data_IF_114412066255
#
_entry.id   IF_114412066255
#
_cell.length_a   1.000
_cell.length_b   1.000
_cell.length_c   1.000
_cell.angle_alpha   90.00
_cell.angle_beta   90.00
_cell.angle_gamma   90.00
#
_symmetry.space_group_name_H-M   'P 1'
#
loop_
_entity.id
_entity.type
_entity.pdbx_description
1 polymer ?
#
# COMPACT_ATOMS: atom_id res chain seq x y z
N UNK A 1 -9.19 -25.05 -44.23
CA UNK A 1 -8.24 -24.20 -43.84
C UNK A 1 -8.75 -22.86 -42.38
N UNK A 2 -10.04 -22.43 -42.88
CA UNK A 2 -10.52 -21.55 -41.97
C UNK A 2 -10.48 -22.56 -40.59
N UNK A 3 -11.11 -23.36 -40.51
CA UNK A 3 -11.88 -24.25 -39.03
C UNK A 3 -10.38 -24.49 -38.06
N UNK A 4 -9.34 -24.22 -38.51
CA UNK A 4 -7.65 -24.97 -37.84
C UNK A 4 -7.62 -23.59 -37.36
N UNK A 5 -7.80 -21.96 -37.71
CA UNK A 5 -7.32 -20.81 -36.85
C UNK A 5 -8.63 -20.89 -36.12
N UNK A 6 -9.65 -21.18 -36.26
CA UNK A 6 -10.92 -20.61 -35.01
C UNK A 6 -10.64 -21.28 -33.81
N UNK A 7 -10.07 -22.90 -33.78
CA UNK A 7 -9.30 -23.91 -32.55
C UNK A 7 -8.47 -23.06 -32.05
N UNK A 8 -7.35 -22.32 -32.73
CA UNK A 8 -6.17 -21.59 -31.97
C UNK A 8 -6.43 -20.72 -31.36
N UNK A 9 -6.80 -19.78 -31.92
CA UNK A 9 -7.79 -18.74 -31.32
C UNK A 9 -8.29 -18.77 -30.04
N UNK A 10 -8.99 -20.10 -30.56
CA UNK A 10 -9.81 -19.75 -28.82
C UNK A 10 -9.06 -20.72 -27.65
N UNK A 11 -8.33 -21.23 -27.76
CA UNK A 11 -6.92 -22.32 -27.50
C UNK A 11 -6.14 -21.08 -26.73
N UNK A 12 -5.67 -19.93 -27.50
CA UNK A 12 -5.04 -18.91 -26.73
C UNK A 12 -6.30 -17.85 -26.23
N UNK A 13 -7.26 -17.49 -26.25
CA UNK A 13 -8.22 -17.27 -24.95
C UNK A 13 -8.21 -17.16 -24.44
N UNK A 14 -8.64 -18.87 -23.98
CA UNK A 14 -9.08 -19.24 -22.59
C UNK A 14 -6.93 -19.48 -21.76
N UNK A 15 -5.91 -19.49 -22.59
CA UNK A 15 -4.86 -19.60 -22.22
C UNK A 15 -4.13 -18.35 -22.08
N UNK A 16 -5.29 -17.44 -22.62
CA UNK A 16 -4.54 -15.57 -21.79
C UNK A 16 -4.72 -15.28 -20.47
N UNK A 17 -5.47 -15.66 -19.55
CA UNK A 17 -5.86 -15.43 -18.00
C UNK A 17 -4.59 -16.14 -17.50
N UNK A 18 -4.17 -17.38 -17.54
CA UNK A 18 -3.13 -18.77 -16.94
C UNK A 18 -1.61 -17.53 -17.16
N UNK A 19 -1.30 -17.44 -18.79
CA UNK A 19 -0.08 -16.38 -18.88
C UNK A 19 0.70 -15.08 -18.38
N UNK A 20 -0.89 -14.48 -18.25
CA UNK A 20 -1.20 -13.42 -17.50
C UNK A 20 -0.89 -12.96 -16.15
N UNK A 21 -1.43 -14.27 -15.23
CA UNK A 21 -1.55 -14.18 -14.03
C UNK A 21 -0.06 -14.88 -13.47
N UNK A 22 0.33 -15.75 -14.43
CA UNK A 22 1.61 -16.27 -14.26
C UNK A 22 2.38 -15.87 -13.97
N UNK A 23 2.73 -14.81 -15.24
CA UNK A 23 3.55 -13.45 -15.61
C UNK A 23 3.48 -12.07 -14.07
N UNK A 24 2.60 -12.01 -13.88
CA UNK A 24 2.29 -10.76 -12.62
C UNK A 24 2.58 -11.64 -11.95
N UNK A 25 2.17 -12.90 -11.47
CA UNK A 25 2.80 -13.33 -9.98
C UNK A 25 4.29 -13.42 -9.63
N UNK A 26 5.03 -13.96 -10.91
CA UNK A 26 6.78 -14.23 -10.82
C UNK A 26 7.10 -12.55 -10.62
N UNK A 27 6.48 -11.53 -11.40
CA UNK A 27 6.83 -10.32 -11.52
C UNK A 27 7.42 -9.77 -10.04
N UNK A 28 5.54 -10.03 -9.31
CA UNK A 28 5.80 -9.44 -7.96
C UNK A 28 6.38 -10.36 -7.06
N UNK A 29 6.75 -11.49 -7.19
CA UNK A 29 7.47 -12.30 -6.69
C UNK A 29 8.57 -11.88 -6.53
N UNK A 30 9.88 -11.85 -7.58
CA UNK A 30 10.47 -10.95 -7.71
C UNK A 30 10.86 -9.77 -7.23
N UNK A 31 9.83 -8.72 -7.60
CA UNK A 31 10.13 -7.56 -7.18
C UNK A 31 9.91 -7.70 -5.53
N UNK A 32 9.69 -8.55 -4.86
CA UNK A 32 9.53 -8.48 -3.11
C UNK A 32 10.73 -9.26 -2.89
N UNK A 33 10.73 -10.00 -3.38
CA UNK A 33 12.37 -10.88 -3.16
C UNK A 33 13.28 -10.24 -3.55
N UNK A 34 13.95 -9.20 -4.22
CA UNK A 34 15.31 -8.44 -4.86
C UNK A 34 15.41 -7.67 -3.24
N UNK A 35 14.60 -6.39 -2.79
CA UNK A 35 14.94 -5.78 -1.71
C UNK A 35 15.12 -6.64 -0.34
N UNK A 36 14.84 -7.63 -0.04
CA UNK A 36 15.63 -8.66 1.16
C UNK A 36 17.11 -9.13 0.36
N UNK A 37 17.10 -9.40 -0.61
CA UNK A 37 17.92 -10.10 -1.06
C UNK A 37 19.12 -9.13 -1.24
N UNK A 38 19.28 -7.51 -2.36
CA UNK A 38 19.78 -7.03 -2.06
C UNK A 38 20.33 -6.19 -0.89
N UNK A 39 19.83 -5.99 0.29
CA UNK A 39 19.92 -5.60 1.30
C UNK A 39 20.83 -6.85 2.51
N UNK A 40 20.44 -8.03 2.77
CA UNK A 40 21.52 -9.23 2.56
C UNK A 40 23.01 -8.91 1.90
N UNK A 41 22.88 -8.77 0.53
CA UNK A 41 24.37 -8.46 0.13
C UNK A 41 25.09 -7.29 0.57
N UNK A 42 23.92 -6.42 0.82
CA UNK A 42 25.00 -4.70 0.34
C UNK A 42 25.14 -4.71 2.17
N UNK A 43 24.42 -5.13 3.14
CA UNK A 43 24.27 -4.79 4.59
C UNK A 43 25.79 -4.87 5.72
N UNK A 44 26.91 -6.24 5.11
CA UNK A 44 27.96 -6.37 5.26
C UNK A 44 28.99 -5.67 5.09
N UNK A 45 28.99 -4.67 3.96
CA UNK A 45 29.70 -3.57 3.40
C UNK A 45 29.51 -1.95 4.16
N UNK A 46 28.02 -2.16 4.27
CA UNK A 46 27.61 -0.56 4.19
C UNK A 46 26.83 -0.61 6.06
N UNK A 47 26.96 -1.49 6.80
CA UNK A 47 26.09 -1.43 7.65
C UNK A 47 24.50 -2.08 7.75
N UNK A 48 24.11 -1.94 9.15
CA UNK A 48 22.67 -2.58 9.25
C UNK A 48 22.18 -1.22 10.19
N UNK A 49 22.52 0.06 9.89
CA UNK A 49 22.09 1.29 10.63
C UNK A 49 20.65 1.45 10.54
N UNK A 50 19.78 2.16 11.56
CA UNK A 50 18.31 2.98 11.05
C UNK A 50 18.05 3.64 10.03
N UNK A 51 19.28 4.26 9.71
CA UNK A 51 19.69 5.23 8.56
C UNK A 51 19.74 4.72 7.16
N UNK A 52 20.70 3.50 7.19
CA UNK A 52 20.64 2.41 5.98
C UNK A 52 19.55 2.27 5.54
N UNK A 53 18.72 1.42 6.61
CA UNK A 53 17.22 1.04 6.52
C UNK A 53 16.65 2.23 6.03
N UNK A 54 16.09 3.32 6.70
CA UNK A 54 15.33 4.21 6.07
C UNK A 54 15.53 4.78 4.77
N UNK A 55 16.76 4.69 4.26
CA UNK A 55 17.27 5.48 3.09
C UNK A 55 17.42 4.13 2.12
N UNK A 56 17.38 3.21 2.30
CA UNK A 56 17.05 2.14 1.38
C UNK A 56 15.51 2.18 0.93
N UNK A 57 14.19 1.87 1.83
CA UNK A 57 13.06 2.23 1.93
C UNK A 57 12.66 3.22 1.01
N UNK A 58 13.42 4.89 1.15
CA UNK A 58 12.94 5.48 0.82
C UNK A 58 14.02 5.21 -1.10
N UNK A 59 14.56 4.66 -1.41
CA UNK A 59 15.20 4.03 -2.61
C UNK A 59 13.88 3.57 -3.19
N UNK A 60 13.96 2.24 -2.64
CA UNK A 60 12.74 1.33 -3.06
C UNK A 60 11.08 2.33 -3.46
N UNK A 61 11.03 2.52 -2.35
CA UNK A 61 9.61 3.60 -2.64
C UNK A 61 9.50 4.41 -3.70
N UNK A 62 10.93 5.34 -4.17
CA UNK A 62 10.75 5.97 -5.11
C UNK A 62 11.11 5.63 -6.53
N UNK A 63 11.59 4.42 -6.79
CA UNK A 63 11.59 3.75 -7.78
C UNK A 63 10.45 2.75 -8.16
N UNK A 64 9.74 2.25 -7.50
CA UNK A 64 8.62 1.99 -7.43
C UNK A 64 7.62 2.96 -8.20
N UNK A 65 7.18 4.00 -7.52
CA UNK A 65 6.46 5.12 -7.93
C UNK A 65 7.16 5.80 -9.26
N UNK A 66 8.42 6.01 -9.79
CA UNK A 66 9.03 6.00 -10.98
C UNK A 66 8.51 5.15 -12.35
N UNK A 67 8.41 3.47 -11.84
CA UNK A 67 8.25 2.39 -12.28
C UNK A 67 6.36 2.62 -12.79
N UNK A 68 5.74 2.96 -12.26
CA UNK A 68 4.09 3.41 -12.29
C UNK A 68 4.00 4.69 -13.24
N UNK A 69 4.70 5.43 -12.83
CA UNK A 69 4.64 6.95 -13.48
C UNK A 69 4.90 6.15 -14.77
N UNK A 70 6.47 5.65 -15.43
CA UNK A 70 6.89 5.11 -16.92
C UNK A 70 5.56 4.77 -17.21
N UNK A 71 4.74 3.00 -16.82
CA UNK A 71 3.72 2.28 -17.03
C UNK A 71 2.80 3.28 -17.52
N UNK A 72 2.11 4.17 -16.89
CA UNK A 72 1.22 5.18 -16.83
C UNK A 72 1.80 6.39 -18.40
N UNK A 73 2.41 6.84 -18.29
CA UNK A 73 3.18 7.78 -19.53
C UNK A 73 3.21 6.87 -21.01
N UNK A 74 3.27 5.26 -20.31
CA UNK A 74 3.63 4.50 -21.56
C UNK A 74 2.39 4.26 -22.37
N UNK A 75 1.50 3.51 -21.35
CA UNK A 75 0.09 3.05 -21.83
C UNK A 75 -0.71 4.79 -22.61
N UNK A 76 -0.58 5.39 -21.67
CA UNK A 76 -1.22 6.65 -22.04
C UNK A 76 -0.88 7.37 -23.51
N UNK A 77 0.38 7.62 -24.00
CA UNK A 77 0.92 7.88 -24.97
C UNK A 77 1.51 7.10 -26.49
N UNK A 78 2.17 5.92 -25.84
CA UNK A 78 2.55 5.12 -26.90
C UNK A 78 1.56 3.95 -27.29
N UNK A 79 1.30 3.59 -28.20
CA UNK A 79 0.89 2.53 -29.04
C UNK A 79 1.70 1.19 -28.25
N UNK A 80 0.59 0.17 -28.16
CA UNK A 80 0.58 -1.17 -27.20
C UNK A 80 2.66 -1.89 -28.48
N UNK A 81 2.77 -1.80 -29.32
CA UNK A 81 3.42 -2.36 -29.93
C UNK A 81 4.95 -1.65 -29.34
N UNK A 82 4.76 -0.25 -29.85
CA UNK A 82 6.24 0.39 -29.39
C UNK A 82 5.84 0.54 -27.44
N UNK A 83 5.42 0.32 -27.02
CA UNK A 83 5.15 0.33 -25.35
C UNK A 83 5.92 -1.18 -25.16
N UNK A 84 5.63 -2.12 -25.73
CA UNK A 84 5.80 -3.69 -25.84
C UNK A 84 7.72 -3.54 -25.91
N UNK A 85 8.26 -2.89 -27.41
CA UNK A 85 8.98 -3.14 -27.77
C UNK A 85 10.30 -1.99 -26.48
N UNK A 86 9.72 -1.18 -26.12
CA UNK A 86 10.47 -0.15 -25.15
C UNK A 86 10.75 -0.99 -23.79
N UNK A 87 9.51 -1.61 -23.40
CA UNK A 87 9.82 -2.65 -21.60
C UNK A 87 10.44 -3.56 -22.07
N UNK A 88 10.99 -3.98 -23.62
CA UNK A 88 11.42 -5.28 -23.74
C UNK A 88 12.73 -5.08 -23.66
N UNK A 89 13.06 -3.85 -24.33
CA UNK A 89 14.57 -3.40 -24.52
C UNK A 89 15.27 -3.26 -23.44
N UNK A 90 14.43 -2.34 -21.91
CA UNK A 90 14.61 -2.24 -20.80
C UNK A 90 14.92 -3.03 -20.43
N UNK A 91 13.97 -4.53 -20.46
CA UNK A 91 14.26 -5.94 -20.10
C UNK A 91 15.67 -6.44 -19.90
N UNK A 92 16.18 -6.38 -21.68
CA UNK A 92 17.18 -6.81 -21.82
C UNK A 92 18.33 -5.64 -21.30
N UNK A 93 18.62 -4.57 -21.52
CA UNK A 93 19.51 -3.76 -20.69
C UNK A 93 19.51 -3.86 -18.54
N UNK A 94 18.37 -4.65 -18.29
CA UNK A 94 18.33 -4.93 -17.01
C UNK A 94 18.92 -6.23 -16.68
N UNK A 95 19.09 -7.36 -17.49
CA UNK A 95 20.02 -8.17 -17.76
C UNK A 95 21.44 -8.17 -17.57
N UNK A 96 21.84 -7.20 -17.63
CA UNK A 96 23.36 -6.79 -17.43
C UNK A 96 23.71 -6.08 -16.17
N UNK A 97 22.54 -5.66 -15.02
CA UNK A 97 22.80 -5.81 -13.98
C UNK A 97 22.34 -7.28 -12.98
N UNK A 98 22.56 -8.38 -13.70
CA UNK A 98 22.22 -9.71 -13.09
C UNK A 98 23.18 -10.81 -13.17
N UNK A 99 23.71 -11.19 -11.83
CA UNK A 99 23.23 -11.35 -10.93
C UNK A 99 23.53 -10.05 -10.21
N UNK A 100 22.64 -9.97 -9.31
CA UNK A 100 22.34 -8.33 -8.16
C UNK A 100 23.93 -8.67 -7.75
N UNK A 101 24.47 -7.72 -7.73
CA UNK A 101 25.96 -7.82 -6.70
C UNK A 101 26.58 -6.00 -6.59
N UNK A 102 27.05 -6.13 -5.68
CA UNK A 102 28.41 -4.84 -5.25
C UNK A 102 28.74 -4.91 -6.75
N UNK A 103 29.48 -3.81 -7.28
CA UNK A 103 30.03 -3.30 -8.39
C UNK A 103 31.76 -3.12 -7.85
N UNK A 104 32.11 -3.92 -9.06
CA UNK A 104 33.73 -3.81 -8.57
C UNK A 104 34.63 -2.81 -7.91
N UNK A 105 35.53 -3.10 -7.34
CA UNK A 105 36.05 -1.79 -6.71
C UNK A 105 35.11 -0.79 -5.49
N UNK A 106 33.62 -1.39 -5.81
CA UNK A 106 33.31 -0.51 -4.32
C UNK A 106 33.50 -0.40 -3.15
N UNK A 107 33.33 0.68 -2.32
CA UNK A 107 34.01 0.80 -1.32
C UNK A 107 33.02 1.77 -0.26
N UNK A 108 32.81 1.36 1.04
CA UNK A 108 32.58 2.91 1.86
C UNK A 108 32.86 3.76 2.25
N UNK A 109 33.03 4.76 1.96
CA UNK A 109 33.87 6.12 2.45
C UNK A 109 32.94 6.07 3.75
N UNK A 110 33.77 6.03 4.61
CA UNK A 110 33.22 6.65 6.29
C UNK A 110 32.95 8.11 6.69
N UNK A 111 33.72 8.75 5.47
CA UNK A 111 33.75 10.22 5.94
C UNK A 111 32.97 10.98 5.01
N UNK A 112 32.47 10.06 3.97
CA UNK A 112 31.51 10.71 2.98
C UNK A 112 29.83 10.61 3.40
N UNK A 113 29.12 10.78 2.93
CA UNK A 113 27.30 11.45 3.08
C UNK A 113 27.13 9.64 2.48
N UNK A 114 26.78 8.54 3.72
CA UNK A 114 26.67 7.30 4.02
C UNK A 114 25.48 7.13 3.28
N UNK A 115 24.33 7.69 3.05
CA UNK A 115 22.77 7.94 2.39
C UNK A 115 22.76 8.11 0.96
N UNK A 116 23.90 8.97 0.32
CA UNK A 116 23.99 8.78 -0.83
C UNK A 116 24.47 7.99 -1.48
N UNK A 117 25.69 7.57 -0.98
CA UNK A 117 26.77 6.00 -0.82
C UNK A 117 25.43 4.89 -1.14
N UNK A 118 24.71 4.89 -0.45
CA UNK A 118 23.72 4.08 -0.32
C UNK A 118 22.68 3.97 -1.63
N UNK A 119 22.35 5.27 -1.96
CA UNK A 119 21.01 5.43 -2.80
C UNK A 119 22.31 5.38 -4.02
N UNK A 120 23.51 5.81 -4.09
CA UNK A 120 24.27 5.21 -5.61
C UNK A 120 24.52 3.73 -5.77
N UNK A 121 25.28 3.16 -4.48
CA UNK A 121 25.30 1.27 -4.48
C UNK A 121 23.69 0.59 -5.20
N UNK A 122 22.76 1.40 -4.77
CA UNK A 122 21.36 0.71 -5.04
C UNK A 122 21.07 0.86 -6.30
N UNK A 123 21.46 1.78 -6.69
CA UNK A 123 21.17 2.64 -8.02
C UNK A 123 21.70 1.93 -8.95
N UNK A 124 22.84 1.61 -8.95
CA UNK A 124 24.18 0.50 -9.78
C UNK A 124 23.95 -0.70 -9.69
N UNK A 125 23.35 -1.19 -8.30
CA UNK A 125 23.23 -2.69 -8.36
C UNK A 125 21.72 -3.08 -8.72
N UNK A 126 21.13 -2.94 -8.17
CA UNK A 126 19.45 -2.96 -8.61
C UNK A 126 18.11 -2.14 -8.94
N UNK A 127 18.78 -1.22 -9.20
CA UNK A 127 18.15 -0.26 -9.42
C UNK A 127 17.39 -0.18 -11.08
N UNK A 128 18.35 -0.34 -12.31
CA UNK A 128 17.26 -0.65 -13.49
C UNK A 128 16.36 -2.27 -13.08
N UNK A 129 16.85 -3.24 -13.34
CA UNK A 129 15.55 -4.58 -12.40
C UNK A 129 14.80 -4.35 -11.72
N UNK A 130 14.92 -3.15 -10.99
CA UNK A 130 13.70 -2.38 -10.07
C UNK A 130 12.66 -2.15 -10.30
N UNK A 131 13.26 -0.99 -10.85
CA UNK A 131 12.47 -0.34 -11.91
C UNK A 131 11.20 -0.89 -13.04
N UNK A 132 12.25 -1.69 -13.45
CA UNK A 132 10.90 -2.41 -14.84
C UNK A 132 10.01 -2.84 -13.98
N UNK A 133 10.28 -4.40 -13.06
CA UNK A 133 9.83 -5.31 -12.08
C UNK A 133 8.47 -3.98 -11.08
N UNK A 134 9.01 -2.73 -11.28
CA UNK A 134 8.02 -2.35 -10.67
C UNK A 134 6.92 -1.65 -12.02
N UNK A 135 7.04 -1.59 -13.02
CA UNK A 135 6.07 -0.96 -13.74
C UNK A 135 5.20 -2.37 -14.28
N UNK A 136 5.87 -3.74 -14.47
CA UNK A 136 5.11 -4.98 -14.59
C UNK A 136 3.79 -4.86 -14.64
N UNK A 137 3.25 -4.68 -13.27
CA UNK A 137 2.11 -4.90 -12.62
C UNK A 137 0.77 -3.86 -13.55
N UNK A 138 0.77 -2.54 -13.50
CA UNK A 138 0.05 -1.72 -14.42
C UNK A 138 0.05 -2.25 -15.48
N UNK A 139 1.43 -2.07 -16.41
CA UNK A 139 1.65 -3.06 -18.01
C UNK A 139 0.79 -4.09 -18.62
N UNK A 140 1.08 -5.32 -17.63
CA UNK A 140 0.84 -6.60 -17.67
C UNK A 140 -0.76 -6.17 -17.88
N UNK A 141 -1.37 -5.70 -16.78
CA UNK A 141 -2.83 -4.84 -16.50
C UNK A 141 -3.15 -4.58 -18.07
N UNK A 142 -2.46 -3.57 -18.23
CA UNK A 142 -2.94 -3.14 -19.52
C UNK A 142 -3.05 -3.77 -20.75
N UNK A 143 -1.82 -4.44 -20.72
CA UNK A 143 -2.03 -5.48 -21.87
C UNK A 143 -3.14 -6.79 -22.01
N UNK A 144 -3.53 -7.29 -20.66
CA UNK A 144 -4.61 -7.71 -20.43
C UNK A 144 -5.71 -7.38 -21.37
N UNK A 145 -6.39 -6.19 -20.51
CA UNK A 145 -7.37 -5.31 -20.78
C UNK A 145 -7.68 -5.18 -22.80
N UNK A 146 -6.62 -5.09 -23.33
CA UNK A 146 -6.27 -5.11 -24.64
C UNK A 146 -6.43 -6.17 -25.15
N UNK A 147 -6.61 -7.54 -24.78
CA UNK A 147 -6.54 -8.91 -25.26
C UNK A 147 -7.85 -9.19 -25.24
N UNK A 148 -8.47 -10.09 -26.36
CA UNK A 148 -9.53 -10.56 -26.63
C UNK A 148 -9.48 -11.83 -25.29
N UNK A 149 -8.99 -11.76 -23.80
CA UNK A 149 -9.07 -13.06 -23.09
C UNK A 149 -10.38 -12.60 -22.48
N UNK A 150 -10.97 -13.60 -21.57
CA UNK A 150 -11.82 -14.02 -20.90
C UNK A 150 -11.84 -12.62 -19.40
N UNK A 151 -12.90 -12.02 -19.41
CA UNK A 151 -12.69 -11.01 -18.42
C UNK A 151 -11.70 -9.50 -18.93
N UNK A 152 -11.29 -9.37 -19.64
CA UNK A 152 -10.48 -8.57 -20.65
C UNK A 152 -11.05 -6.74 -19.76
N UNK A 153 -11.81 -6.93 -19.70
CA UNK A 153 -13.23 -5.89 -19.57
C UNK A 153 -12.52 -5.41 -18.04
N UNK A 154 -12.26 -6.31 -17.24
CA UNK A 154 -11.94 -5.98 -15.82
C UNK A 154 -10.85 -7.02 -15.74
N UNK A 155 -9.38 -6.24 -16.18
CA UNK A 155 -8.20 -6.96 -15.53
C UNK A 155 -7.52 -7.08 -13.73
N UNK A 156 -8.54 -6.35 -13.16
CA UNK A 156 -8.21 -6.34 -11.63
C UNK A 156 -7.61 -7.46 -11.10
N UNK A 157 -8.41 -8.42 -11.26
CA UNK A 157 -7.90 -9.87 -10.85
C UNK A 157 -6.64 -10.37 -10.63
N UNK A 158 -5.65 -9.63 -11.53
CA UNK A 158 -4.50 -9.83 -11.88
C UNK A 158 -3.60 -9.29 -10.58
N UNK A 159 -4.35 -8.13 -10.10
CA UNK A 159 -3.69 -7.37 -9.16
C UNK A 159 -3.86 -8.04 -8.13
N UNK A 160 -4.57 -9.04 -7.78
CA UNK A 160 -4.96 -9.95 -6.43
C UNK A 160 -3.87 -11.17 -6.74
N UNK A 161 -3.75 -11.40 -8.27
CA UNK A 161 -2.47 -12.97 -8.33
C UNK A 161 -1.10 -12.05 -8.00
N UNK A 162 -0.71 -10.71 -7.71
CA UNK A 162 0.34 -9.78 -8.36
C UNK A 162 0.42 -9.49 -6.08
N UNK A 163 -0.16 -9.60 -5.26
CA UNK A 163 0.10 -9.12 -4.35
C UNK A 163 -0.39 -10.62 -3.27
N UNK A 164 -0.71 -11.59 -4.37
CA UNK A 164 -0.30 -13.42 -3.74
C UNK A 164 1.24 -13.68 -4.01
N UNK A 165 1.79 -13.42 -5.03
CA UNK A 165 3.20 -13.56 -5.19
C UNK A 165 3.98 -12.43 -4.67
N UNK A 166 3.86 -11.14 -4.13
CA UNK A 166 4.67 -10.60 -3.36
C UNK A 166 4.44 -11.21 -1.86
N UNK A 167 3.35 -11.49 -1.47
CA UNK A 167 2.83 -11.99 -0.20
C UNK A 167 3.76 -13.17 -0.12
N UNK A 168 3.82 -14.45 -0.99
CA UNK A 168 4.49 -15.43 -1.01
C UNK A 168 5.86 -15.29 -1.04
N UNK A 169 6.73 -14.39 -1.58
CA UNK A 169 8.16 -14.00 -1.93
C UNK A 169 8.37 -13.20 -0.59
N UNK A 170 7.68 -12.48 0.47
CA UNK A 170 7.31 -11.77 1.35
C UNK A 170 8.13 -13.14 2.71
N UNK A 171 7.37 -13.71 2.79
CA UNK A 171 7.50 -15.18 3.54
C UNK A 171 8.45 -16.24 3.41
N UNK A 172 8.81 -16.70 2.16
CA UNK A 172 9.56 -17.13 1.69
C UNK A 172 11.28 -16.97 1.88
N UNK A 173 11.52 -15.49 1.75
CA UNK A 173 12.68 -14.82 1.99
C UNK A 173 12.89 -15.30 3.27
N UNK A 174 12.45 -14.75 4.26
CA UNK A 174 13.08 -15.37 5.93
C UNK A 174 12.89 -16.89 6.34
N UNK A 175 11.94 -17.68 6.22
CA UNK A 175 11.52 -18.88 6.24
C UNK A 175 12.41 -20.15 5.79
N UNK A 176 12.21 -19.97 3.97
CA UNK A 176 13.12 -20.45 3.41
C UNK A 176 14.65 -20.07 2.94
N UNK A 177 14.49 -19.22 2.07
CA UNK A 177 15.77 -18.67 1.35
C UNK A 177 16.76 -18.47 2.38
N UNK A 178 16.77 -17.21 3.57
CA UNK A 178 17.84 -16.94 4.26
C UNK A 178 18.23 -18.11 4.65
N UNK A 179 17.71 -18.81 5.41
CA UNK A 179 18.19 -20.30 5.96
C UNK A 179 18.65 -20.99 5.32
N UNK A 180 18.33 -21.24 4.49
CA UNK A 180 18.98 -22.94 3.63
C UNK A 180 20.27 -22.01 2.30
N UNK A 181 19.51 -20.70 2.23
CA UNK A 181 20.66 -20.48 0.95
C UNK A 181 21.33 -19.41 1.50
N UNK A 182 22.86 -19.30 0.97
CA UNK A 182 23.91 -17.67 0.56
C UNK A 182 23.26 -17.03 -0.23
N UNK A 183 23.59 -15.99 0.07
CA UNK A 183 23.32 -14.75 -0.79
C UNK A 183 23.53 -14.67 -2.19
N UNK A 184 24.48 -15.70 -2.46
CA UNK A 184 24.74 -15.90 -4.31
C UNK A 184 24.08 -16.92 -4.47
N UNK A 185 23.58 -17.65 -4.21
CA UNK A 185 22.33 -18.56 -4.75
C UNK A 185 21.28 -18.33 -4.95
N UNK A 186 21.24 -17.08 -4.04
CA UNK A 186 20.04 -16.46 -4.32
C UNK A 186 19.50 -15.44 -5.26
N UNK A 187 20.79 -14.66 -5.48
CA UNK A 187 20.75 -14.28 -6.02
C UNK A 187 20.86 -14.93 -7.79
N UNK A 188 21.19 -15.79 -8.17
CA UNK A 188 21.00 -16.84 -9.05
C UNK A 188 19.90 -17.30 -9.42
N UNK A 189 19.13 -17.65 -7.94
CA UNK A 189 17.77 -17.89 -8.49
C UNK A 189 16.63 -17.21 -8.83
N UNK A 190 17.16 -15.47 -8.37
CA UNK A 190 16.65 -14.33 -8.62
C UNK A 190 16.65 -13.65 -10.33
N UNK A 191 18.18 -14.29 -10.68
CA UNK A 191 18.30 -14.11 -12.20
C UNK A 191 17.67 -15.14 -13.09
N UNK A 192 17.67 -16.01 -12.87
CA UNK A 192 16.97 -17.42 -13.54
C UNK A 192 15.40 -16.90 -13.00
N UNK A 193 14.97 -16.50 -12.71
CA UNK A 193 13.48 -16.68 -12.36
C UNK A 193 13.18 -15.03 -12.95
N UNK A 194 14.24 -13.63 -13.41
CA UNK A 194 14.20 -12.78 -14.07
C UNK A 194 14.32 -12.67 -15.78
N UNK A 195 15.61 -13.67 -16.07
CA UNK A 195 15.03 -14.54 -17.28
C UNK A 195 13.92 -14.92 -18.28
N UNK A 196 13.35 -16.08 -17.44
CA UNK A 196 11.98 -16.57 -17.13
C UNK A 196 11.09 -16.23 -17.25
N UNK A 197 11.00 -14.43 -16.82
CA UNK A 197 10.21 -13.19 -16.82
C UNK A 197 9.43 -12.68 -17.93
N UNK A 198 11.10 -12.69 -18.40
CA UNK A 198 10.92 -11.92 -19.87
C UNK A 198 10.19 -12.61 -20.89
N UNK A 199 10.20 -14.02 -21.17
CA UNK A 199 9.70 -15.44 -21.81
C UNK A 199 8.43 -14.90 -21.25
N UNK A 200 7.61 -14.83 -20.33
CA UNK A 200 6.32 -14.39 -19.75
C UNK A 200 5.88 -13.20 -20.10
N UNK A 201 6.92 -11.97 -20.46
CA UNK A 201 6.46 -10.89 -20.53
C UNK A 201 6.02 -10.13 -22.42
N UNK A 202 7.29 -11.14 -23.10
CA UNK A 202 6.88 -11.48 -24.48
C UNK A 202 5.62 -12.42 -24.79
N UNK A 203 5.46 -13.58 -24.00
CA UNK A 203 4.00 -14.16 -24.39
C UNK A 203 2.61 -13.28 -24.00
N UNK A 204 2.92 -12.37 -22.80
CA UNK A 204 1.63 -11.69 -23.28
C UNK A 204 1.57 -10.09 -23.89
N UNK A 205 2.60 -10.19 -24.19
CA UNK A 205 2.86 -8.71 -25.56
C UNK A 205 2.33 -9.49 -26.55
N UNK A 206 2.91 -10.82 -27.00
CA UNK A 206 2.31 -11.25 -28.17
C UNK A 206 0.62 -11.68 -28.33
N UNK A 207 0.31 -11.95 -26.99
CA UNK A 207 -1.47 -12.10 -26.98
C UNK A 207 -1.97 -10.88 -27.21
N UNK A 208 -1.46 -10.20 -26.69
CA UNK A 208 -2.00 -8.67 -26.56
C UNK A 208 -2.20 -8.45 -28.13
N UNK A 209 -0.93 -8.61 -28.66
CA UNK A 209 -0.97 -7.58 -29.77
C UNK A 209 -2.35 -8.79 -31.22
N UNK A 210 -2.34 -9.53 -30.70
CA UNK A 210 -3.42 -10.16 -31.61
C UNK A 210 -4.90 -9.85 -31.43
N UNK A 211 -5.14 -8.73 -30.50
CA UNK A 211 -6.23 -8.49 -30.47
C UNK A 211 -6.96 -7.85 -31.73
N UNK A 212 -7.59 -8.08 -32.50
CA UNK A 212 -8.26 -7.36 -33.53
C UNK A 212 -8.28 -6.07 -33.25
N UNK A 213 -7.10 -5.75 -34.58
CA UNK A 213 -7.14 -4.09 -35.05
C UNK A 213 -8.75 -3.94 -36.17
N UNK A 214 -9.90 -4.59 -35.34
CA UNK A 214 -11.06 -4.21 -35.91
C UNK A 214 -11.26 -2.14 -35.50
N UNK A 215 -11.41 -1.55 -36.53
CA UNK A 215 -12.31 -0.43 -36.82
C UNK A 215 -13.32 -0.14 -35.86
N UNK A 216 -13.63 -0.32 -34.81
CA UNK A 216 -14.92 -0.54 -33.72
C UNK A 216 -14.89 1.36 -33.85
N UNK A 217 -15.74 1.57 -34.72
CA UNK A 217 -16.58 3.08 -34.75
C UNK A 217 -16.60 3.36 -33.08
N UNK A 218 -16.16 3.91 -32.28
CA UNK A 218 -16.09 4.50 -31.21
C UNK A 218 -17.47 4.82 -30.59
N UNK A 219 -17.98 4.00 -30.32
CA UNK A 219 -19.52 3.61 -30.16
C UNK A 219 -19.86 3.08 -28.15
N UNK A 220 -18.54 2.85 -28.04
CA UNK A 220 -18.63 2.57 -26.64
C UNK A 220 -19.16 4.07 -25.86
N UNK A 221 -19.85 3.95 -24.65
CA UNK A 221 -20.44 4.92 -24.27
C UNK A 221 -19.03 5.64 -23.51
N UNK A 222 -19.09 7.16 -24.14
CA UNK A 222 -17.82 7.97 -23.46
C UNK A 222 -17.72 7.74 -21.98
N UNK A 223 -16.58 7.04 -21.54
CA UNK A 223 -16.40 6.61 -20.18
C UNK A 223 -15.43 7.95 -19.82
N UNK A 224 -16.61 8.38 -18.75
CA UNK A 224 -15.87 9.69 -17.82
C UNK A 224 -14.52 9.69 -17.38
N UNK A 225 -13.27 10.48 -17.64
CA UNK A 225 -12.32 10.12 -16.94
C UNK A 225 -12.77 10.57 -15.59
N UNK A 226 -11.79 9.92 -14.80
CA UNK A 226 -12.01 10.56 -13.54
C UNK A 226 -11.67 11.77 -13.04
N UNK A 227 -12.58 12.33 -12.04
CA UNK A 227 -12.54 13.73 -11.70
C UNK A 227 -11.26 13.38 -10.26
N UNK A 228 -10.67 14.56 -10.37
CA UNK A 228 -9.96 15.18 -8.71
C UNK A 228 -10.21 14.50 -7.66
N UNK A 229 -11.55 14.74 -7.14
CA UNK A 229 -12.46 14.21 -5.88
C UNK A 229 -12.06 12.81 -5.99
N UNK A 230 -12.21 11.63 -7.21
CA UNK A 230 -12.49 10.57 -7.16
C UNK A 230 -10.40 9.78 -7.03
N UNK A 231 -10.02 10.56 -7.66
CA UNK A 231 -8.66 10.35 -7.01
C UNK A 231 -7.90 10.77 -6.11
N UNK A 232 -8.59 12.06 -5.31
CA UNK A 232 -8.16 12.22 -4.00
C UNK A 232 -9.28 11.17 -3.09
N UNK A 233 -9.98 10.89 -3.37
CA UNK A 233 -10.54 9.39 -2.52
C UNK A 233 -9.49 8.30 -2.26
N UNK A 234 -8.96 8.26 -3.74
CA UNK A 234 -8.61 6.92 -3.85
C UNK A 234 -7.30 6.83 -3.12
N UNK A 235 -6.82 8.34 -2.98
CA UNK A 235 -5.30 8.55 -2.44
C UNK A 235 -5.68 8.30 -1.12
N UNK A 236 -6.48 8.78 -0.48
CA UNK A 236 -7.08 8.36 1.37
C UNK A 236 -7.42 7.39 1.87
N UNK A 237 -7.48 6.68 0.82
CA UNK A 237 -8.04 4.72 0.75
C UNK A 237 -6.74 3.88 0.98
N UNK A 238 -6.04 4.33 0.26
CA UNK A 238 -4.86 3.72 0.14
C UNK A 238 -3.68 4.50 1.08
N UNK A 239 -3.77 5.49 1.40
CA UNK A 239 -3.08 6.30 2.45
C UNK A 239 -3.24 5.56 4.19
N UNK A 240 -4.59 5.48 4.28
CA UNK A 240 -5.26 4.33 5.72
C UNK A 240 -4.67 3.23 6.12
N UNK A 241 -4.35 2.23 4.90
CA UNK A 241 -3.25 0.90 5.57
C UNK A 241 -2.79 0.63 5.56
N UNK A 242 -1.44 1.71 4.51
CA UNK A 242 -0.05 2.09 4.37
C UNK A 242 0.35 2.76 6.09
N UNK A 243 -0.27 3.62 6.48
CA UNK A 243 -0.38 4.48 7.22
C UNK A 243 -0.06 3.67 8.95
N UNK A 244 -1.41 3.57 8.98
CA UNK A 244 -1.87 1.92 10.10
C UNK A 244 -1.13 1.32 9.97
N UNK A 245 -0.43 0.33 9.06
CA UNK A 245 0.61 -0.53 9.13
C UNK A 245 1.61 -0.05 9.60
N UNK A 246 2.39 1.10 9.95
CA UNK A 246 3.31 1.46 10.25
C UNK A 246 3.50 1.83 11.88
N UNK A 247 2.38 2.30 11.94
CA UNK A 247 1.67 3.21 13.02
C UNK A 247 1.71 1.78 14.28
N UNK A 248 0.93 0.56 14.03
CA UNK A 248 1.30 -0.76 14.72
C UNK A 248 2.45 -1.52 14.40
N UNK A 249 3.10 -1.49 14.00
CA UNK A 249 4.31 -1.91 13.76
C UNK A 249 5.44 -1.35 15.00
N UNK A 250 5.07 -0.34 15.15
CA UNK A 250 5.91 1.07 16.08
C UNK A 250 5.52 0.75 17.19
N UNK A 251 3.78 0.54 17.30
CA UNK A 251 3.35 0.85 18.94
C UNK A 251 4.44 -0.75 19.37
N UNK A 252 3.90 -2.05 18.85
CA UNK A 252 4.37 -3.28 18.99
C UNK A 252 5.61 -3.28 19.43
N UNK A 253 6.78 -2.70 18.27
CA UNK A 253 7.93 -2.49 18.57
C UNK A 253 8.40 -1.75 19.89
N UNK A 254 7.57 -0.88 20.07
CA UNK A 254 7.94 0.24 21.43
C UNK A 254 7.94 -0.55 22.53
N UNK A 255 6.50 -1.16 22.67
CA UNK A 255 5.66 -1.45 23.98
C UNK A 255 6.64 -2.91 24.05
N UNK A 256 6.85 -4.16 23.15
CA UNK A 256 6.75 -5.58 23.83
C UNK A 256 8.20 -6.03 22.76
N UNK A 257 8.99 -4.84 22.44
CA UNK A 257 10.37 -5.08 21.68
C UNK A 257 10.34 -5.36 20.40
N UNK A 258 11.28 -4.64 19.99
CA UNK A 258 11.83 -5.16 18.49
C UNK A 258 12.11 -6.35 17.96
N UNK A 259 11.84 -7.25 17.65
CA UNK A 259 12.06 -9.01 17.04
C UNK A 259 12.21 -8.76 16.22
N UNK A 260 12.95 -9.34 15.24
CA UNK A 260 13.51 -8.74 13.51
C UNK A 260 12.43 -9.60 12.92
N UNK A 261 11.23 -10.24 12.68
CA UNK A 261 10.26 -10.46 12.13
C UNK A 261 8.74 -9.82 12.18
N UNK A 262 8.47 -8.86 13.42
CA UNK A 262 7.69 -8.04 14.39
C UNK A 262 6.94 -7.68 12.61
N UNK A 263 8.04 -6.69 11.76
CA UNK A 263 6.87 -6.01 10.77
C UNK A 263 6.25 -7.05 9.57
N UNK A 264 6.87 -8.33 9.02
CA UNK A 264 6.74 -9.03 8.56
C UNK A 264 4.98 -9.42 8.79
N UNK A 265 4.80 -9.73 9.84
CA UNK A 265 3.05 -9.84 10.05
C UNK A 265 1.94 -8.73 9.61
N UNK A 266 2.24 -7.52 9.94
CA UNK A 266 1.37 -6.37 9.54
C UNK A 266 1.30 -6.52 7.90
N UNK A 267 2.92 -6.35 7.11
CA UNK A 267 2.78 -6.67 5.63
C UNK A 267 2.61 -7.76 5.30
N UNK A 268 2.46 -8.68 5.74
CA UNK A 268 1.91 -10.16 5.42
C UNK A 268 0.08 -10.21 5.03
N UNK A 269 -0.32 -9.84 6.58
CA UNK A 269 -1.80 -9.14 6.32
C UNK A 269 -2.13 -8.20 5.29
N UNK A 270 -1.06 -6.79 5.18
CA UNK A 270 -1.26 -5.51 4.05
C UNK A 270 -1.40 -6.12 2.92
N UNK A 271 -0.46 -6.92 2.97
CA UNK A 271 -0.74 -7.71 1.31
C UNK A 271 -2.00 -8.70 1.41
N UNK A 272 -2.30 -9.20 2.04
CA UNK A 272 -3.57 -10.65 2.18
C UNK A 272 -4.56 -9.59 1.66
N UNK A 273 -5.07 -8.44 2.21
CA UNK A 273 -5.68 -7.89 1.70
C UNK A 273 -6.10 -7.33 0.59
N UNK A 274 -5.09 -7.16 -0.34
CA UNK A 274 -4.80 -6.68 -1.67
C UNK A 274 -5.38 -8.42 -2.48
N UNK A 275 -4.75 -9.15 -2.06
CA UNK A 275 -4.52 -10.05 -2.90
C UNK A 275 -6.40 -10.82 -3.05
N UNK A 276 -6.79 -10.77 -1.21
CA UNK A 276 -8.30 -11.36 -1.39
C UNK A 276 -9.41 -10.55 -2.02
N UNK A 277 -8.86 -8.90 -1.76
CA UNK A 277 -9.66 -7.95 -2.44
C UNK A 277 -9.97 -8.19 -4.00
N UNK A 278 -8.99 -7.86 -4.58
CA UNK A 278 -8.88 -8.02 -5.88
C UNK A 278 -8.95 -9.01 -6.69
N UNK A 279 -8.51 -10.01 -5.96
CA UNK A 279 -9.02 -11.48 -6.47
C UNK A 279 -10.74 -11.35 -7.08
N UNK A 280 -11.42 -10.63 -6.76
CA UNK A 280 -13.14 -10.74 -7.42
C UNK A 280 -13.64 -11.60 -6.26
N UNK A 281 -13.05 -12.42 -5.49
CA UNK A 281 -13.57 -13.59 -4.67
C UNK A 281 -13.93 -13.44 -3.63
N UNK A 282 -14.25 -11.75 -2.59
CA UNK A 282 -13.97 -11.93 -1.03
C UNK A 282 -15.17 -12.05 -0.41
N UNK A 283 -14.93 -13.05 0.55
CA UNK A 283 -16.67 -13.16 1.38
C UNK A 283 -16.98 -12.23 1.99
N UNK A 284 -16.13 -11.47 2.42
CA UNK A 284 -16.90 -10.30 3.41
C UNK A 284 -17.22 -8.87 2.34
N UNK A 285 -18.02 -8.49 2.71
CA UNK A 285 -18.80 -7.47 2.01
C UNK A 285 -19.78 -6.91 2.17
N UNK A 286 -19.98 -5.26 2.04
CA UNK A 286 -21.07 -5.35 2.33
C UNK A 286 -20.92 -4.46 3.88
N UNK A 287 -22.23 -4.55 4.67
CA UNK A 287 -22.75 -3.65 5.86
C UNK A 287 -21.93 -4.54 6.92
N UNK A 288 -21.26 -5.83 6.80
CA UNK A 288 -20.40 -6.27 7.50
C UNK A 288 -19.50 -5.97 7.84
N UNK A 289 -18.81 -5.94 6.97
CA UNK A 289 -17.53 -5.55 6.46
C UNK A 289 -17.24 -4.55 7.46
N UNK A 290 -18.05 -3.08 7.13
CA UNK A 290 -18.16 -2.01 7.40
C UNK A 290 -18.38 -2.00 9.40
N UNK A 291 -18.88 -2.76 10.09
CA UNK A 291 -19.20 -2.42 10.99
C UNK A 291 -18.62 -3.33 11.97
N UNK A 292 -17.86 -4.53 10.92
CA UNK A 292 -16.22 -4.85 11.64
C UNK A 292 -15.23 -3.75 12.09
N UNK A 293 -14.82 -2.76 11.04
CA UNK A 293 -14.18 -1.95 10.57
C UNK A 293 -14.20 -0.94 11.49
N UNK A 294 -15.68 -0.55 11.47
CA UNK A 294 -16.29 0.50 12.49
C UNK A 294 -15.72 0.07 13.85
N UNK A 295 -16.20 -0.88 14.48
CA UNK A 295 -15.40 -1.50 15.55
C UNK A 295 -14.23 -1.49 16.14
N UNK A 296 -13.17 -2.51 14.63
CA UNK A 296 -12.27 -2.22 14.83
C UNK A 296 -11.28 -0.61 15.16
N UNK A 297 -12.07 0.67 14.36
CA UNK A 297 -11.47 1.57 14.04
C UNK A 297 -11.35 2.55 15.99
N UNK A 298 -12.68 2.06 16.96
CA UNK A 298 -12.57 2.65 17.71
C UNK A 298 -11.84 1.73 18.81
N UNK A 299 -11.50 0.15 18.63
CA UNK A 299 -10.71 -0.54 19.46
C UNK A 299 -9.67 -0.18 19.10
N UNK A 300 -8.93 0.38 18.16
CA UNK A 300 -7.49 0.68 17.86
C UNK A 300 -7.29 1.93 18.18
N UNK A 301 -8.15 3.11 18.44
CA UNK A 301 -8.44 4.64 18.64
C UNK A 301 -8.16 4.17 20.20
N UNK A 302 -8.76 2.88 21.35
CA UNK A 302 -8.78 2.98 22.81
C UNK A 302 -7.39 2.23 22.64
N UNK A 303 -6.83 1.45 22.11
CA UNK A 303 -5.65 1.16 22.88
C UNK A 303 -4.31 2.08 21.87
N UNK A 304 -4.11 3.16 21.51
CA UNK A 304 -3.87 3.94 20.84
C UNK A 304 -3.55 5.22 21.88
N UNK A 305 -4.91 5.60 22.52
CA UNK A 305 -5.11 6.50 23.71
C UNK A 305 -5.05 6.15 25.06
N UNK A 306 -4.25 4.76 25.15
CA UNK A 306 -3.80 3.90 25.99
C UNK A 306 -5.13 3.78 27.35
N UNK A 307 -6.05 3.65 26.82
CA UNK A 307 -7.23 3.49 27.53
C UNK A 307 -7.60 2.36 28.21
N UNK A 308 -6.57 1.59 27.45
CA UNK A 308 -6.48 -0.09 27.99
C UNK A 308 -5.31 -0.43 28.97
N UNK A 309 -4.37 0.59 29.35
CA UNK A 309 -3.43 0.70 29.47
C UNK A 309 -2.11 1.38 28.68
N UNK A 310 -1.25 2.02 29.08
CA UNK A 310 0.10 3.14 28.95
C UNK A 310 0.66 2.08 27.64
N UNK A 311 1.17 0.84 28.28
CA UNK A 311 1.50 -0.15 27.55
C UNK A 311 0.82 -1.61 26.83
N UNK A 312 1.30 -1.81 26.03
CA UNK A 312 0.41 -2.62 25.25
C UNK A 312 1.18 -4.19 25.91
N UNK A 313 0.30 -4.97 25.90
CA UNK A 313 0.36 -6.49 26.09
C UNK A 313 0.29 -7.30 25.02
N UNK A 314 0.41 -8.40 25.12
CA UNK A 314 0.20 -9.58 23.35
C UNK A 314 -1.44 -9.40 23.23
N UNK A 315 -2.01 -9.43 24.19
CA UNK A 315 -3.72 -9.55 23.73
C UNK A 315 -3.69 -7.98 22.81
N UNK A 316 -3.60 -7.37 23.72
CA UNK A 316 -3.82 -5.62 22.91
C UNK A 316 -2.69 -5.59 21.35
N UNK A 317 -1.54 -6.07 21.78
CA UNK A 317 -0.96 -6.22 20.49
C UNK A 317 -1.71 -7.02 19.34
N UNK A 318 -2.19 -8.25 20.02
CA UNK A 318 -2.95 -9.00 18.82
C UNK A 318 -4.63 -8.45 18.09
N UNK A 319 -5.23 -7.53 19.44
CA UNK A 319 -6.55 -7.23 18.95
C UNK A 319 -5.85 -5.76 18.11
N UNK A 320 -4.87 -4.93 18.49
CA UNK A 320 -4.35 -4.04 17.24
C UNK A 320 -3.35 -4.47 15.79
N UNK A 321 -3.35 -5.58 15.78
CA UNK A 321 -3.44 -6.13 14.45
C UNK A 321 -4.43 -6.74 13.75
N UNK A 322 -5.62 -7.32 14.79
CA UNK A 322 -6.78 -7.59 14.35
C UNK A 322 -7.48 -6.26 13.92
N UNK A 323 -7.55 -5.08 14.47
CA UNK A 323 -7.95 -4.49 14.29
C UNK A 323 -7.47 -3.15 12.65
N UNK A 324 -6.14 -3.19 12.78
CA UNK A 324 -5.53 -3.14 11.71
C UNK A 324 -5.60 -3.79 10.24
N UNK A 325 -5.82 -4.91 10.46
CA UNK A 325 -6.25 -5.94 9.35
C UNK A 325 -7.93 -5.71 8.24
N UNK A 326 -8.94 -5.49 9.67
CA UNK A 326 -10.34 -5.04 9.57
C UNK A 326 -9.97 -3.61 8.69
N UNK A 327 -9.60 -2.74 8.83
CA UNK A 327 -9.59 -1.16 8.40
C UNK A 327 -9.13 -1.18 6.90
N UNK A 328 -7.95 -2.00 7.36
CA UNK A 328 -7.56 -2.46 5.77
C UNK A 328 -8.06 -3.37 4.65
N UNK A 329 -8.64 -4.42 5.23
CA UNK A 329 -9.30 -4.92 4.27
C UNK A 329 -10.42 -4.29 3.54
N UNK A 330 -11.01 -3.21 4.54
CA UNK A 330 -12.13 -2.30 4.44
C UNK A 330 -12.30 -1.36 3.29
N UNK A 331 -10.62 -1.05 3.52
CA UNK A 331 -10.59 0.18 2.51
C UNK A 331 -9.98 -0.17 1.00
N UNK A 332 -9.35 -1.25 1.41
CA UNK A 332 -9.14 -1.93 -0.21
C UNK A 332 -10.14 -2.48 -0.68
N UNK A 333 -10.82 -2.88 -0.10
CA UNK A 333 -12.43 -3.84 -0.66
C UNK A 333 -13.17 -2.09 -1.31
N UNK A 334 -13.19 -0.98 -0.91
CA UNK A 334 -13.66 0.02 -1.27
C UNK A 334 -12.78 0.84 -2.40
N UNK A 335 -11.69 0.13 -2.11
CA UNK A 335 -10.79 0.58 -3.64
C UNK A 335 -11.25 -0.16 -4.44
N UNK A 336 -11.40 -1.34 -4.43
CA UNK A 336 -11.80 -2.12 -5.15
C UNK A 336 -13.15 -1.85 -5.85
N UNK A 337 -14.06 -1.84 -4.83
CA UNK A 337 -15.32 -1.65 -5.44
C UNK A 337 -15.81 0.07 -6.19
N UNK A 338 -15.14 0.68 -6.07
CA UNK A 338 -14.77 2.34 -7.08
C UNK A 338 -13.68 2.95 -7.78
N UNK A 339 -12.98 1.31 -8.43
CA UNK A 339 -12.13 1.17 -9.34
C UNK A 339 -12.67 1.93 -10.83
N UNK A 340 -11.79 2.49 -11.10
CA UNK A 340 -12.12 3.38 -12.65
C UNK A 340 -12.28 1.80 -13.90
N UNK A 341 -13.01 2.29 -14.70
CA UNK A 341 -12.96 1.32 -15.52
C UNK A 341 -11.54 1.07 -16.14
N UNK A 342 -10.71 -0.11 -16.58
CA UNK A 342 -9.63 -0.75 -17.36
C UNK A 342 -8.69 0.81 -18.30
N UNK A 343 -9.76 1.48 -18.85
CA UNK A 343 -9.47 2.84 -19.50
C UNK A 343 -8.20 3.79 -18.30
N UNK A 344 -8.54 3.45 -17.55
CA UNK A 344 -7.78 4.47 -16.31
C UNK A 344 -7.34 3.43 -15.06
N UNK A 345 -6.98 2.68 -15.73
CA UNK A 345 -6.48 1.36 -14.51
C UNK A 345 -4.68 1.67 -13.99
N UNK A 346 -4.35 2.60 -14.66
CA UNK A 346 -2.74 3.21 -14.49
C UNK A 346 -2.74 4.25 -13.74
N UNK A 347 -3.60 5.24 -14.13
CA UNK A 347 -3.66 6.24 -13.01
C UNK A 347 -4.16 5.66 -11.37
N UNK A 348 -5.01 5.00 -11.59
CA UNK A 348 -5.73 4.49 -10.38
C UNK A 348 -4.67 3.87 -9.75
N UNK A 349 -3.87 3.11 -10.31
CA UNK A 349 -2.30 2.33 -9.79
C UNK A 349 -1.35 2.92 -9.07
N UNK A 350 -0.96 4.31 -10.29
CA UNK A 350 -0.16 5.26 -9.56
C UNK A 350 -1.15 6.33 -7.97
N UNK A 351 -1.87 6.49 -8.05
CA UNK A 351 -2.69 6.84 -7.38
C UNK A 351 -2.58 5.89 -5.91
N UNK A 352 -3.10 4.99 -6.17
CA UNK A 352 -2.90 4.05 -5.21
C UNK A 352 -1.26 3.55 -4.51
N UNK A 353 -0.06 3.74 -5.32
CA UNK A 353 1.45 3.73 -5.03
C UNK A 353 1.48 4.97 -4.07
N UNK A 354 1.37 6.06 -4.81
CA UNK A 354 1.41 7.53 -4.02
C UNK A 354 1.18 7.43 -2.54
N UNK A 355 -0.29 7.27 -2.49
CA UNK A 355 -1.17 7.01 -1.07
C UNK A 355 -0.57 6.40 -0.63
N UNK A 356 -0.18 5.10 -0.37
CA UNK A 356 0.82 4.28 0.45
C UNK A 356 2.11 4.75 0.64
N UNK A 357 2.53 5.65 -0.18
CA UNK A 357 4.18 6.05 0.08
C UNK A 357 3.48 7.34 0.66
N UNK A 358 2.86 8.31 1.10
CA UNK A 358 2.33 9.47 1.87
C UNK A 358 2.00 8.65 3.28
N UNK A 359 1.65 7.97 3.28
CA UNK A 359 1.38 7.17 4.60
C UNK A 359 2.75 6.58 4.99
N UNK A 360 3.68 5.65 4.45
CA UNK A 360 5.11 5.90 4.89
C UNK A 360 6.13 7.07 4.91
N UNK A 361 5.57 8.49 4.40
CA UNK A 361 6.32 9.61 4.87
C UNK A 361 5.40 10.25 6.03
N UNK A 362 4.36 10.27 6.25
CA UNK A 362 3.93 10.48 7.37
C UNK A 362 4.18 10.04 8.56
N UNK A 363 3.73 8.66 8.91
CA UNK A 363 4.85 8.13 9.91
C UNK A 363 6.04 7.70 9.99
N UNK A 364 7.28 7.64 8.88
CA UNK A 364 8.41 7.85 8.99
C UNK A 364 9.21 8.90 9.18
N UNK A 365 8.54 10.40 8.46
CA UNK A 365 9.16 11.68 8.64
C UNK A 365 8.30 12.84 9.38
N UNK A 366 7.13 12.87 8.64
CA UNK A 366 6.05 13.86 9.01
C UNK A 366 5.72 13.71 10.98
N UNK A 367 5.45 12.74 11.22
CA UNK A 367 5.15 12.41 12.78
C UNK A 367 5.94 12.48 13.25
N UNK A 368 7.51 11.99 13.16
CA UNK A 368 8.34 12.26 14.14
C UNK A 368 8.82 13.55 14.61
N UNK A 369 8.74 14.17 13.45
CA UNK A 369 8.98 15.83 13.39
C UNK A 369 8.07 16.55 14.48
N UNK A 370 6.99 16.21 13.97
CA UNK A 370 5.62 17.20 14.72
C UNK A 370 4.97 17.04 16.33
N UNK A 371 5.54 15.60 16.30
CA UNK A 371 5.24 15.26 17.37
C UNK A 371 6.08 14.59 18.47
N UNK A 372 5.70 14.23 19.76
CA UNK A 372 6.65 13.45 20.64
C UNK A 372 6.11 11.91 21.18
N UNK A 373 5.00 11.55 20.51
CA UNK A 373 4.36 10.74 20.46
C UNK A 373 3.91 9.88 19.77
N UNK A 374 3.41 8.58 19.95
CA UNK A 374 2.92 7.95 18.57
C UNK A 374 2.15 8.26 18.13
N UNK A 375 1.34 9.48 17.83
CA UNK A 375 0.34 10.27 17.35
C UNK A 375 -0.46 9.70 15.98
N UNK A 376 0.12 9.20 15.27
CA UNK A 376 0.16 8.82 13.74
C UNK A 376 -1.12 7.80 13.60
N UNK A 377 -0.99 6.87 14.46
CA UNK A 377 -2.06 6.16 14.48
C UNK A 377 -3.60 6.14 15.24
N UNK A 378 -3.67 7.28 16.09
CA UNK A 378 -4.85 8.33 16.08
C UNK A 378 -5.18 8.68 15.17
N UNK A 379 -4.23 9.48 14.26
CA UNK A 379 -4.88 10.59 13.13
C UNK A 379 -5.19 9.55 12.07
N UNK A 380 -4.68 8.40 11.79
CA UNK A 380 -5.28 7.76 10.56
C UNK A 380 -6.47 6.89 11.23
N UNK A 381 -6.51 6.66 12.50
CA UNK A 381 -8.09 5.99 12.77
C UNK A 381 -9.38 6.73 13.00
N UNK A 382 -8.56 8.31 13.27
CA UNK A 382 -9.74 9.13 13.22
C UNK A 382 -10.12 9.95 11.69
N UNK A 383 -9.20 9.12 11.15
CA UNK A 383 -9.53 10.04 9.43
C UNK A 383 -10.20 8.27 8.60
N UNK A 384 -9.53 7.24 9.17
CA UNK A 384 -10.88 6.12 8.58
C UNK A 384 -12.19 6.25 9.36
N UNK A 385 -12.24 6.80 10.21
CA UNK A 385 -13.63 6.59 10.92
C UNK A 385 -14.09 7.91 9.99
N UNK A 386 -13.76 8.92 10.07
CA UNK A 386 -14.49 10.20 8.89
C UNK A 386 -15.31 8.87 7.17
N UNK A 387 -14.04 8.55 7.09
CA UNK A 387 -14.50 8.08 5.82
C UNK A 387 -15.66 6.63 5.77
N UNK A 388 -15.51 5.77 6.97
CA UNK A 388 -16.44 4.49 7.28
C UNK A 388 -17.80 5.16 7.56
N UNK A 389 -18.29 6.42 7.84
CA UNK A 389 -19.57 6.81 8.14
C UNK A 389 -19.52 7.81 7.07
N UNK A 390 -18.92 8.15 6.08
CA UNK A 390 -19.31 9.32 5.18
C UNK A 390 -20.97 9.06 4.28
N UNK A 391 -20.77 7.75 3.96
CA UNK A 391 -22.75 7.73 3.86
C UNK A 391 -23.59 7.71 4.46
N UNK A 392 -23.29 7.08 5.48
CA UNK A 392 -24.24 8.14 7.01
C UNK A 392 -24.22 9.40 7.61
N UNK A 393 -23.24 10.29 7.18
CA UNK A 393 -22.73 11.63 7.76
C UNK A 393 -23.69 12.64 6.68
N UNK A 394 -23.62 12.50 5.38
CA UNK A 394 -24.11 13.56 4.16
C UNK A 394 -23.28 14.57 3.98
N UNK A 395 -22.08 14.26 4.14
CA UNK A 395 -20.55 15.07 4.48
C UNK A 395 -20.79 15.98 3.36
N UNK A 396 -21.06 17.46 3.45
CA UNK A 396 -20.36 18.65 2.66
C UNK A 396 -19.44 19.87 3.32
N UNK A 397 -19.17 20.07 1.83
CA UNK A 397 -17.20 20.96 2.53
C UNK A 397 -17.68 21.78 3.41
N UNK A 398 -19.13 22.35 3.70
CA UNK A 398 -19.58 23.65 4.25
C UNK A 398 -19.93 22.93 5.57
N UNK A 399 -20.96 21.57 5.86
CA UNK A 399 -20.59 20.82 7.27
C UNK A 399 -19.20 20.32 7.70
N UNK A 400 -17.91 19.85 6.54
CA UNK A 400 -16.74 19.23 7.14
C UNK A 400 -16.20 20.74 7.67
N UNK A 401 -16.31 22.13 7.00
CA UNK A 401 -15.41 23.46 7.34
C UNK A 401 -15.96 23.61 8.72
N UNK A 402 -17.46 23.78 8.92
CA UNK A 402 -18.25 24.49 10.57
C UNK A 402 -17.79 23.18 11.83
N UNK A 403 -17.85 21.86 10.80
CA UNK A 403 -17.48 20.78 12.19
C UNK A 403 -15.93 20.83 12.54
N UNK A 404 -14.93 21.57 11.74
CA UNK A 404 -13.65 21.46 12.00
C UNK A 404 -14.02 23.16 12.79
N UNK A 405 -14.31 23.71 12.59
CA UNK A 405 -14.19 25.32 13.50
C UNK A 405 -14.81 24.85 14.77
N UNK A 406 -15.97 24.30 14.85
CA UNK A 406 -16.49 23.99 16.10
C UNK A 406 -15.60 23.04 16.57
N UNK A 407 -15.29 22.12 16.23
CA UNK A 407 -14.26 20.94 17.21
C UNK A 407 -13.08 21.77 17.38
N UNK A 408 -12.62 22.72 16.74
CA UNK A 408 -11.22 23.20 17.19
C UNK A 408 -11.70 24.10 18.66
N UNK A 409 -12.73 24.59 18.16
CA UNK A 409 -12.88 25.68 19.51
C UNK A 409 -13.33 24.68 21.00
N UNK A 410 -14.39 23.83 20.33
CA UNK A 410 -14.29 22.68 21.44
C UNK A 410 -13.46 21.94 22.42
N UNK A 411 -12.57 21.55 21.36
CA UNK A 411 -10.73 21.45 21.83
C UNK A 411 -9.72 21.85 22.30
N UNK A 412 -9.86 23.18 21.75
CA UNK A 412 -9.31 24.32 22.67
C UNK A 412 -10.02 24.72 24.03
N UNK A 413 -11.47 24.47 24.03
CA UNK A 413 -11.76 25.10 25.42
C UNK A 413 -11.73 23.38 26.30
N UNK A 414 -11.63 22.10 25.99
CA UNK A 414 -11.33 21.32 26.57
C UNK A 414 -10.03 21.39 26.99
N UNK A 415 -9.06 21.48 26.03
CA UNK A 415 -7.33 22.00 26.96
C UNK A 415 -7.36 22.88 27.57
N UNK A 416 -7.90 24.16 28.02
CA UNK A 416 -8.30 25.16 28.64
C UNK A 416 -8.64 24.66 29.74
N UNK A 417 -9.84 23.66 29.87
CA UNK A 417 -10.19 23.00 31.21
C UNK A 417 -9.23 22.14 31.21
N UNK A 418 -8.59 20.96 30.57
CA UNK A 418 -7.96 19.95 31.14
C UNK A 418 -6.46 20.89 32.05
N UNK A 419 -6.02 21.92 31.66
CA UNK A 419 -5.01 22.51 31.87
C UNK A 419 -5.30 22.83 32.87
N UNK A 420 -6.42 23.47 33.48
CA UNK A 420 -6.85 24.26 34.61
C UNK A 420 -7.14 23.48 35.80
N UNK A 421 -7.79 22.17 35.52
CA UNK A 421 -7.82 20.81 36.47
C UNK A 421 -7.02 20.32 37.03
N UNK A 422 -5.48 20.36 36.44
CA UNK A 422 -4.66 19.43 36.58
C UNK A 422 -4.97 17.92 36.76
N UNK A 423 -6.24 17.46 35.94
CA UNK A 423 -6.54 16.04 35.64
C UNK A 423 -5.96 15.16 34.60
N UNK A 424 -5.19 13.95 35.72
CA UNK A 424 -4.30 12.74 35.04
C UNK A 424 -5.83 12.02 34.20
N UNK A 425 -6.55 12.89 33.87
CA UNK A 425 -8.08 12.00 33.87
C UNK A 425 -8.60 11.86 32.61
N UNK A 426 -7.45 12.52 31.51
CA UNK A 426 -7.41 12.07 29.68
C UNK A 426 -7.97 11.18 29.16
N UNK A 427 -8.20 10.09 29.96
CA UNK A 427 -8.82 8.60 29.06
C UNK A 427 -10.19 8.82 28.98
N UNK A 428 -10.98 9.60 30.28
CA UNK A 428 -12.22 10.40 30.04
C UNK A 428 -12.80 10.86 28.88
N UNK A 429 -11.79 11.66 28.23
CA UNK A 429 -12.04 12.19 27.34
C UNK A 429 -12.44 11.66 26.14
N UNK A 430 -11.07 10.33 25.98
CA UNK A 430 -11.49 9.41 25.11
C UNK A 430 -12.67 8.17 25.51
N UNK A 431 -13.13 8.21 26.29
CA UNK A 431 -14.38 7.53 26.72
C UNK A 431 -15.27 8.32 26.14
N UNK A 432 -15.45 9.56 26.41
CA UNK A 432 -16.60 10.28 25.78
C UNK A 432 -16.18 10.52 24.24
N UNK A 433 -15.83 10.44 23.58
CA UNK A 433 -15.31 10.05 22.26
C UNK A 433 -15.60 8.78 21.43
N UNK A 434 -15.57 7.72 22.26
CA UNK A 434 -15.69 6.09 21.97
C UNK A 434 -17.03 6.31 22.67
N UNK A 435 -18.08 6.43 23.27
CA UNK A 435 -19.45 6.96 23.35
C UNK A 435 -20.28 7.32 22.32
N UNK A 436 -19.50 8.36 21.93
CA UNK A 436 -20.26 9.34 20.65
C UNK A 436 -20.02 8.49 19.61
N UNK A 437 -18.81 7.62 19.00
CA UNK A 437 -18.67 6.76 18.03
C UNK A 437 -19.62 5.39 18.35
N UNK A 438 -19.83 4.76 19.57
CA UNK A 438 -20.62 3.89 19.83
C UNK A 438 -22.16 4.26 19.28
N UNK A 439 -22.41 5.59 19.88
CA UNK A 439 -23.98 6.27 19.13
C UNK A 439 -23.62 5.93 18.33
N UNK A 440 -22.97 6.88 17.01
CA UNK A 440 -22.99 6.33 15.82
C UNK A 440 -23.20 5.13 14.90
N UNK A 441 -22.41 4.09 16.02
CA UNK A 441 -22.71 2.72 15.62
C UNK A 441 -24.16 1.93 15.38
N UNK A 442 -24.77 2.22 17.21
CA UNK A 442 -25.95 1.78 17.27
C UNK A 442 -27.25 2.76 16.65
N UNK A 443 -26.99 3.89 16.20
CA UNK A 443 -28.08 4.67 15.76
C UNK A 443 -28.44 4.45 14.44
N UNK A 444 -29.92 3.90 14.05
CA UNK A 444 -30.24 3.51 12.58
C UNK A 444 -30.42 4.75 11.58
N UNK A 445 -30.13 6.00 12.14
CA UNK A 445 -30.66 7.38 11.50
C UNK A 445 -29.33 7.84 10.92
N UNK A 446 -29.19 8.88 10.15
CA UNK A 446 -27.98 10.14 10.02
C UNK A 446 -28.10 10.66 10.97
N UNK A 447 -27.05 10.68 11.41
CA UNK A 447 -26.26 11.08 12.09
C UNK A 447 -25.85 12.92 11.76
N UNK A 448 -26.34 14.03 12.72
CA UNK A 448 -25.58 15.58 12.30
C UNK A 448 -23.97 14.76 12.50
N UNK A 449 -23.76 15.37 10.89
CA UNK A 449 -22.30 15.70 10.70
C UNK A 449 -21.39 16.63 12.00
N UNK A 450 -22.07 17.26 12.58
CA UNK A 450 -21.18 18.26 13.14
C UNK A 450 -20.62 17.71 14.57
N UNK A 451 -21.74 16.86 14.93
CA UNK A 451 -21.27 15.85 16.56
C UNK A 451 -20.12 14.63 16.28
N UNK A 452 -19.47 14.24 15.34
CA UNK A 452 -19.01 13.53 14.86
C UNK A 452 -17.78 14.27 14.72
N UNK A 453 -17.30 15.35 13.95
CA UNK A 453 -16.47 16.63 14.05
C UNK A 453 -16.02 16.93 15.12
N UNK A 454 -16.75 17.36 15.92
CA UNK A 454 -16.68 17.39 17.56
C UNK A 454 -16.02 16.30 18.34
N UNK A 455 -16.36 15.49 18.61
CA UNK A 455 -15.63 14.42 18.80
C UNK A 455 -14.24 13.99 18.10
N UNK A 456 -13.66 14.08 16.99
CA UNK A 456 -12.81 13.70 16.60
C UNK A 456 -10.98 14.90 16.76
N UNK A 457 -12.51 16.37 16.77
CA UNK A 457 -11.37 17.45 17.01
C UNK A 457 -11.39 17.99 18.49
N UNK A 458 -11.99 17.63 19.65
CA UNK A 458 -12.04 17.35 20.71
C UNK A 458 -10.36 16.86 21.16
N UNK A 459 -10.56 15.87 20.84
CA UNK A 459 -9.49 14.45 21.15
C UNK A 459 -7.99 14.97 20.54
N UNK A 460 -7.97 16.10 19.53
CA UNK A 460 -6.46 16.04 19.37
C UNK A 460 -5.69 17.66 19.62
N UNK A 461 -6.50 18.47 19.99
CA UNK A 461 -5.99 19.80 21.12
C UNK A 461 -5.45 19.03 22.36
N UNK A 462 -6.55 17.94 23.41
CA UNK A 462 -6.57 17.78 24.79
C UNK A 462 -5.32 16.91 24.95
N UNK A 463 -4.58 16.84 23.64
CA UNK A 463 -3.21 15.37 23.71
C UNK A 463 -2.36 16.28 23.41
N UNK A 464 -2.43 17.58 22.87
CA UNK A 464 -1.19 18.14 22.88
C UNK A 464 -0.51 18.95 23.81
N UNK A 465 -1.14 19.17 24.65
CA UNK A 465 -1.14 20.15 26.19
C UNK A 465 -1.37 18.93 27.15
N UNK A 466 -1.25 17.80 26.81
CA UNK A 466 -0.48 16.78 28.30
C UNK A 466 0.68 17.53 28.89
N UNK A 467 1.09 17.18 29.99
CA UNK A 467 1.84 17.45 30.86
C UNK A 467 3.41 16.47 30.71
N UNK A 468 4.01 17.61 30.46
CA UNK A 468 5.55 16.62 30.12
C UNK A 468 6.49 15.88 31.53
N UNK A 469 5.55 15.28 31.66
CA UNK A 469 6.50 14.26 32.84
C UNK A 469 6.96 13.21 32.83
N UNK A 470 7.54 13.32 31.22
CA UNK A 470 8.40 12.23 30.33
C UNK A 470 10.27 12.83 30.58
N UNK A 471 10.04 13.75 31.08
CA UNK A 471 11.46 14.30 30.94
C UNK A 471 12.39 13.77 32.29
N UNK A 472 12.40 12.86 33.20
CA UNK A 472 13.19 12.07 33.97
C UNK A 472 13.49 10.56 33.64
#
# INVERSE_FOLDING_TARGET
MTFANDEGTLKMKRAAPVVFTATIFLSAALLFFVQPLFAKIVLPVIGGSPAVWTTAMLFFQTVLICGYLYAHFSARYLPVRFQAGVHIALWGLALTFLPPDIPDGWRLDASGWIAAQTLGLFALGVGAPFALLSANAPLIQSWYARSDGPSADDPYFLYGASNLGSLLALLAFPLLAEPLLGAHEIASGFAGGFVLLGAGLLACVLMAGHAKSETAVDTSPSVAAPGPGEIGHWLVLAFLPSSLMLAVTSKISTDVGAVPLVWVVPLALYLLTFAMTFSGRTPFRGRWLRQVAQLAIVLGICIFMGVTGVYIGPLQALLLIFAFFAVALWAHRTLYEIRPNAKYLTVFYVTMSVGGALGGFFNSIIAPVLFSDLIEGTITLALALVLVFQPLLKLTRASLLRGLAAGTVAGLAATVVALYVAAESWWLLGLAGIGVALATLLCPRPFPSWLVAIGLTTVLPLWIAGPDDRLF
#
